data_IF_555246181970
#
_entry.id   IF_555246181970
#
_cell.length_a   1.000
_cell.length_b   1.000
_cell.length_c   1.000
_cell.angle_alpha   90.00
_cell.angle_beta   90.00
_cell.angle_gamma   90.00
#
_symmetry.space_group_name_H-M   'P 1'
#
loop_
_entity.id
_entity.type
_entity.pdbx_description
1 polymer ?
#
# COMPACT_ATOMS: atom_id res chain seq x y z
N UNK A 1 -30.40 -7.35 21.90
CA UNK A 1 -29.93 -6.88 20.63
C UNK A 1 -30.20 -5.35 20.94
N UNK A 2 -29.22 -4.88 21.31
CA UNK A 2 -28.69 -3.47 21.63
C UNK A 2 -29.06 -2.54 20.09
N UNK A 3 -30.56 -1.47 20.23
CA UNK A 3 -31.36 -0.87 19.95
C UNK A 3 -30.44 0.57 18.97
N UNK A 4 -29.26 1.06 19.39
CA UNK A 4 -28.26 2.57 19.44
C UNK A 4 -27.46 2.22 18.81
N UNK A 5 -27.02 1.24 17.85
CA UNK A 5 -25.82 1.42 16.85
C UNK A 5 -26.57 2.21 15.62
N UNK A 6 -26.74 3.59 15.29
CA UNK A 6 -27.03 4.17 14.00
C UNK A 6 -25.65 4.05 13.39
N UNK A 7 -25.76 4.60 12.01
CA UNK A 7 -24.97 5.17 10.74
C UNK A 7 -24.53 6.15 11.35
N UNK A 8 -23.10 6.12 12.04
CA UNK A 8 -22.34 7.43 12.58
C UNK A 8 -21.46 7.73 13.78
N UNK A 9 -22.04 5.75 14.34
CA UNK A 9 -21.29 5.11 15.69
C UNK A 9 -19.86 4.66 14.88
N UNK A 10 -18.81 5.33 15.78
CA UNK A 10 -17.24 4.49 15.09
C UNK A 10 -17.06 3.31 15.43
N UNK A 11 -18.12 2.62 15.76
CA UNK A 11 -17.75 1.00 15.59
C UNK A 11 -18.87 0.19 14.85
N UNK A 12 -19.34 0.81 14.16
CA UNK A 12 -20.16 0.65 12.72
C UNK A 12 -19.18 1.24 11.12
N UNK A 13 -19.28 -0.20 10.77
CA UNK A 13 -18.71 0.01 9.49
C UNK A 13 -19.60 -0.54 8.48
N UNK A 14 -19.73 0.76 7.57
CA UNK A 14 -20.71 1.13 6.73
C UNK A 14 -20.32 0.14 5.72
N UNK A 15 -20.95 -0.98 5.50
CA UNK A 15 -21.26 -2.17 4.30
C UNK A 15 -21.76 -1.65 3.18
N UNK A 16 -21.95 -0.73 2.60
CA UNK A 16 -22.56 -0.35 1.43
C UNK A 16 -21.20 0.51 0.63
N UNK A 17 -19.89 0.51 1.34
CA UNK A 17 -18.98 1.04 0.70
C UNK A 17 -17.84 -0.68 0.81
N UNK A 18 -16.91 -0.86 0.03
CA UNK A 18 -15.60 -1.89 -0.43
C UNK A 18 -15.03 -1.02 0.63
N UNK A 19 -14.63 -2.11 1.72
CA UNK A 19 -13.69 -2.06 3.18
C UNK A 19 -12.27 -2.27 1.85
N UNK A 20 -10.81 -1.41 2.66
CA UNK A 20 -9.93 -1.67 2.23
C UNK A 20 -9.09 -2.82 3.44
N UNK A 21 -8.24 -3.71 3.05
CA UNK A 21 -7.89 -4.33 4.06
C UNK A 21 -6.50 -4.71 3.17
N UNK A 22 -5.57 -4.34 4.41
CA UNK A 22 -4.06 -5.00 4.31
C UNK A 22 -3.96 -6.44 4.58
N UNK A 23 -3.44 -7.07 3.95
CA UNK A 23 -2.63 -8.06 4.02
C UNK A 23 -1.50 -8.78 4.06
N UNK A 24 -0.62 -9.74 4.38
CA UNK A 24 0.58 -10.21 4.22
C UNK A 24 0.52 -12.05 4.42
N UNK A 25 1.20 -12.30 3.64
CA UNK A 25 0.90 -14.13 3.57
C UNK A 25 2.18 -14.66 4.48
N UNK A 26 2.01 -15.13 5.43
CA UNK A 26 3.08 -15.87 6.72
C UNK A 26 4.49 -16.20 6.01
N UNK A 27 3.87 -17.02 5.18
CA UNK A 27 4.83 -17.80 4.48
C UNK A 27 6.02 -17.01 3.51
N UNK A 28 5.43 -16.28 2.18
CA UNK A 28 6.16 -15.71 1.50
C UNK A 28 6.75 -14.53 1.90
N UNK A 29 5.63 -13.90 2.90
CA UNK A 29 6.04 -12.14 3.49
C UNK A 29 5.85 -11.45 2.16
N UNK A 30 5.13 -11.78 0.89
CA UNK A 30 4.22 -10.79 0.21
C UNK A 30 3.53 -10.28 0.98
N UNK A 31 2.72 -9.24 0.90
CA UNK A 31 2.04 -8.44 1.21
C UNK A 31 1.39 -7.35 0.47
N UNK A 32 0.23 -6.91 0.34
CA UNK A 32 -0.38 -5.86 -0.41
C UNK A 32 -1.66 -5.54 0.27
N UNK A 33 -2.64 -4.95 -0.59
CA UNK A 33 -3.88 -4.24 -0.47
C UNK A 33 -5.20 -5.00 -1.30
N UNK A 34 -6.19 -5.20 -0.56
CA UNK A 34 -7.29 -5.68 -1.09
C UNK A 34 -8.92 -4.53 -0.96
N UNK A 35 -9.33 -4.87 -1.99
CA UNK A 35 -10.92 -4.35 -1.78
C UNK A 35 -11.99 -5.14 -1.37
N UNK A 36 -13.22 -5.51 0.30
CA UNK A 36 -13.60 -6.42 0.04
C UNK A 36 -14.73 -5.77 0.02
N UNK A 37 -16.37 -6.30 -0.71
CA UNK A 37 -17.41 -5.78 -0.35
C UNK A 37 -18.01 -6.70 0.72
N UNK A 38 -18.27 -6.24 1.28
CA UNK A 38 -19.16 -6.73 2.94
C UNK A 38 -20.41 -7.16 2.29
N UNK A 39 -21.21 -6.72 1.62
CA UNK A 39 -22.40 -7.61 0.98
C UNK A 39 -22.07 -9.13 0.60
N UNK A 40 -21.22 -8.74 -0.82
CA UNK A 40 -20.94 -9.95 -1.26
C UNK A 40 -20.23 -11.09 -0.69
N UNK A 41 -19.56 -10.20 -0.14
CA UNK A 41 -18.45 -11.36 0.16
C UNK A 41 -17.19 -11.51 -0.50
N UNK A 42 -17.29 -10.71 -1.73
CA UNK A 42 -16.26 -11.05 -2.93
C UNK A 42 -14.85 -9.89 -1.96
N UNK A 43 -13.86 -10.22 -2.71
CA UNK A 43 -12.19 -9.55 -2.32
C UNK A 43 -11.72 -9.83 -3.80
N UNK A 44 -11.28 -8.58 -4.12
CA UNK A 44 -10.39 -7.94 -4.92
C UNK A 44 -8.96 -7.66 -4.82
N UNK A 45 -8.29 -7.95 -5.14
CA UNK A 45 -6.47 -8.01 -4.67
C UNK A 45 -6.09 -6.96 -5.52
N UNK A 46 -5.73 -5.72 -5.29
CA UNK A 46 -5.56 -4.62 -6.17
C UNK A 46 -3.51 -4.48 -6.01
N UNK A 47 -3.34 -5.23 -4.79
CA UNK A 47 -1.59 -5.12 -5.16
C UNK A 47 -1.08 -6.08 -3.98
N UNK A 48 -0.67 -7.07 -4.62
CA UNK A 48 0.77 -8.03 -3.89
C UNK A 48 1.90 -8.05 -4.36
N UNK A 49 2.53 -7.93 -3.42
CA UNK A 49 4.31 -7.46 -3.56
C UNK A 49 5.21 -8.62 -3.02
N UNK A 50 6.08 -9.10 -3.44
CA UNK A 50 6.97 -9.97 -2.29
C UNK A 50 7.95 -8.72 -1.83
N UNK A 51 7.46 -7.99 -0.37
CA UNK A 51 7.88 -6.64 -0.27
C UNK A 51 6.43 -6.51 1.02
N UNK A 52 7.33 -5.53 1.82
CA UNK A 52 6.52 -4.80 2.88
C UNK A 52 6.14 -3.78 2.27
N UNK A 53 4.23 -3.85 1.77
CA UNK A 53 3.33 -3.22 1.59
C UNK A 53 2.64 -2.43 2.57
N UNK A 54 3.02 -1.22 3.05
CA UNK A 54 2.52 -0.04 4.21
C UNK A 54 2.05 0.93 4.19
N UNK A 55 1.51 1.84 4.78
CA UNK A 55 1.18 3.45 4.88
C UNK A 55 0.27 4.32 3.79
N UNK A 56 -0.84 3.00 3.23
CA UNK A 56 -1.40 3.76 2.56
C UNK A 56 -2.57 4.74 2.76
N UNK A 57 -2.36 5.72 2.50
CA UNK A 57 -2.41 6.99 2.53
C UNK A 57 -3.27 7.69 1.07
N UNK A 58 -5.09 7.76 1.50
CA UNK A 58 -5.91 8.90 0.90
C UNK A 58 -5.41 9.91 0.75
N UNK A 59 -5.41 10.89 -0.28
CA UNK A 59 -5.25 12.56 -0.82
C UNK A 59 -6.92 12.93 -0.27
N UNK A 60 -6.82 13.79 0.46
CA UNK A 60 -8.18 14.42 1.08
C UNK A 60 -9.01 14.84 0.23
N UNK A 61 -8.68 15.74 -1.19
CA UNK A 61 -9.92 16.15 -1.98
C UNK A 61 -9.45 15.80 -3.51
N UNK A 62 -9.14 14.11 -3.63
CA UNK A 62 -8.67 13.85 -4.45
C UNK A 62 -8.13 11.84 -4.51
N UNK A 63 -9.24 11.15 -5.70
CA UNK A 63 -8.80 9.49 -5.93
C UNK A 63 -7.29 9.56 -6.33
N UNK A 64 -6.51 9.80 -5.45
CA UNK A 64 -5.12 9.53 -5.54
C UNK A 64 -4.49 9.07 -3.70
N UNK A 65 -3.85 7.87 -4.23
CA UNK A 65 -3.30 7.05 -2.74
C UNK A 65 -1.63 6.81 -2.51
N UNK A 66 -1.41 7.26 -1.92
CA UNK A 66 0.25 7.65 -1.28
C UNK A 66 0.21 5.70 -0.44
N UNK A 67 1.67 5.07 -0.92
CA UNK A 67 1.66 3.95 -0.33
C UNK A 67 3.74 3.56 0.27
N UNK A 68 4.09 3.33 0.88
CA UNK A 68 5.61 2.75 1.00
C UNK A 68 5.37 1.03 0.43
N UNK A 69 6.42 0.72 -0.01
CA UNK A 69 6.94 -0.61 -0.48
C UNK A 69 8.50 -0.53 -0.51
N UNK A 70 8.55 -1.50 0.45
CA UNK A 70 10.20 -1.97 1.21
C UNK A 70 10.55 -3.35 0.95
N UNK A 71 11.59 -3.33 -0.17
CA UNK A 71 12.44 -4.73 -0.03
C UNK A 71 13.06 -4.85 1.23
N UNK A 72 13.12 -6.28 1.44
CA UNK A 72 14.57 -6.44 2.72
C UNK A 72 16.22 -6.08 2.04
N UNK A 73 16.89 -5.89 1.24
CA UNK A 73 17.37 -5.79 0.38
C UNK A 73 17.85 -3.98 0.08
N UNK A 74 16.34 -3.83 0.28
CA UNK A 74 16.42 -1.66 -0.33
C UNK A 74 15.94 -1.05 0.67
N UNK A 75 16.11 0.10 0.20
CA UNK A 75 15.92 1.20 1.20
C UNK A 75 14.46 1.04 0.44
N UNK A 76 13.22 1.97 1.32
CA UNK A 76 11.82 1.68 1.68
C UNK A 76 11.63 3.21 0.40
N UNK A 77 10.76 3.14 -0.67
CA UNK A 77 10.66 3.85 -1.89
C UNK A 77 8.98 4.31 -1.54
N UNK A 78 8.69 5.45 -1.80
CA UNK A 78 6.90 5.90 -1.93
C UNK A 78 6.48 6.15 -3.03
N UNK A 79 5.41 5.13 -3.39
CA UNK A 79 4.51 5.22 -4.38
C UNK A 79 2.95 5.99 -4.48
N UNK A 80 2.84 6.69 -5.80
CA UNK A 80 0.91 6.76 -5.97
C UNK A 80 0.71 6.58 -7.03
N UNK A 81 -0.36 6.07 -6.44
CA UNK A 81 -1.55 5.57 -7.76
C UNK A 81 -2.86 6.31 -7.67
N UNK A 82 -3.81 5.33 -8.58
CA UNK A 82 -5.34 5.43 -8.35
C UNK A 82 -6.71 4.25 -7.79
N UNK A 83 -7.42 4.53 -7.21
CA UNK A 83 -7.78 3.35 -6.65
C UNK A 83 -7.95 2.41 -6.76
N UNK A 84 -7.44 1.86 -7.94
CA UNK A 84 -7.17 0.47 -8.44
C UNK A 84 -5.92 0.00 -7.89
N UNK A 85 -4.37 1.24 -7.81
CA UNK A 85 -3.41 0.71 -7.25
C UNK A 85 -2.60 0.23 -8.46
N UNK A 86 -3.29 0.46 -9.86
CA UNK A 86 -2.76 -0.03 -11.34
C UNK A 86 -1.58 0.71 -12.01
N UNK A 87 -1.62 1.97 -11.52
CA UNK A 87 -0.51 2.90 -12.23
C UNK A 87 0.13 3.33 -11.29
N UNK A 88 0.87 2.89 -10.12
CA UNK A 88 1.49 3.31 -9.02
C UNK A 88 2.62 3.58 -9.58
N UNK A 89 3.27 4.95 -9.14
CA UNK A 89 4.13 5.65 -10.24
C UNK A 89 5.30 5.95 -8.48
N UNK A 90 6.46 5.16 -8.68
CA UNK A 90 7.92 5.66 -7.38
C UNK A 90 8.05 7.66 -7.45
N UNK A 91 7.85 7.99 -6.33
CA UNK A 91 8.07 9.59 -5.98
C UNK A 91 9.22 9.48 -5.70
N UNK A 92 10.03 8.90 -4.83
CA UNK A 92 11.28 9.00 -3.93
C UNK A 92 12.72 8.79 -4.99
N UNK A 93 13.53 9.70 -4.89
CA UNK A 93 15.03 9.11 -5.53
C UNK A 93 15.49 8.39 -4.95
N UNK A 94 16.16 6.94 -5.77
CA UNK A 94 17.13 6.00 -4.86
C UNK A 94 18.40 6.50 -4.82
N UNK A 95 18.60 6.31 -3.24
CA UNK A 95 20.46 6.55 -3.44
C UNK A 95 20.89 5.49 -2.88
N UNK A 96 21.38 4.58 -4.39
CA UNK A 96 22.32 3.85 -4.49
C UNK A 96 23.81 4.49 -3.90
N UNK A 97 23.89 3.40 -3.25
CA UNK A 97 25.42 4.00 -2.58
C UNK A 97 26.40 4.55 -3.39
N UNK A 98 27.11 5.92 -3.54
CA UNK A 98 28.09 6.19 -4.67
C UNK A 98 29.07 4.94 -5.11
N UNK A 99 28.90 4.57 -6.12
CA UNK A 99 30.52 4.00 -6.44
C UNK A 99 31.24 4.73 -6.41
N UNK A 100 32.35 4.04 -5.32
CA UNK A 100 33.58 4.26 -5.17
C UNK A 100 34.62 4.63 -6.15
N UNK A 101 34.44 5.76 -7.12
CA UNK A 101 35.37 5.76 -8.48
C UNK A 101 36.57 5.37 -8.27
N UNK A 102 37.35 4.60 -7.70
CA UNK A 102 38.70 4.64 -7.58
C UNK A 102 39.45 5.45 -8.69
N UNK A 103 40.25 6.17 -7.95
CA UNK A 103 40.96 7.04 -9.08
C UNK A 103 41.96 6.36 -9.30
N UNK A 104 42.36 5.98 -10.98
CA UNK A 104 43.32 5.18 -11.44
C UNK A 104 44.40 6.48 -11.61
N UNK A 105 45.62 6.12 -10.72
CA UNK A 105 46.63 6.41 -11.20
C UNK A 105 46.76 6.80 -12.44
N UNK A 106 47.64 7.78 -13.39
CA UNK A 106 47.60 7.62 -14.26
C UNK A 106 49.33 7.98 -14.09
N UNK A 107 50.36 7.01 -14.15
CA UNK A 107 51.52 7.14 -14.83
C UNK A 107 51.88 7.57 -16.04
#
# INVERSE_FOLDING_TARGET
MDSDVGFGDPHVIDSSQPVWLSFMDERTKDSGYAKADLRSGQVNVLLEEPAVVNSLTKAEDVDRYALRIQRWDDSPDVFVGGTDLSDLQQVTVRTHSNPITRGVTQN
#
